data_IF_518238728927
#
_entry.id   IF_518238728927
#
_cell.length_a   1.000
_cell.length_b   1.000
_cell.length_c   1.000
_cell.angle_alpha   90.00
_cell.angle_beta   90.00
_cell.angle_gamma   90.00
#
_symmetry.space_group_name_H-M   'P 1'
#
loop_
_entity.id
_entity.type
_entity.pdbx_description
1 polymer ?
#
# COMPACT_ATOMS: atom_id res chain seq x y z
N UNK A 1 -10.88 -23.81 -5.37
CA UNK A 1 -10.70 -23.49 -4.20
C UNK A 1 -9.86 -22.14 -4.47
N UNK A 2 -10.14 -20.90 -3.88
CA UNK A 2 -9.49 -20.26 -3.94
C UNK A 2 -7.75 -20.57 -2.25
N UNK A 3 -6.50 -20.39 -2.72
CA UNK A 3 -6.06 -20.81 -1.82
C UNK A 3 -5.89 -20.04 -0.78
N UNK A 4 -6.06 -20.64 0.82
CA UNK A 4 -5.90 -19.59 1.92
C UNK A 4 -4.76 -18.66 1.75
N UNK A 5 -5.39 -17.67 2.27
CA UNK A 5 -4.32 -16.36 2.44
C UNK A 5 -2.87 -16.70 3.84
N UNK A 6 -2.16 -16.70 3.55
CA UNK A 6 -0.93 -17.57 4.54
C UNK A 6 -0.41 -16.27 5.37
N UNK A 7 0.32 -16.24 6.42
CA UNK A 7 1.04 -15.32 7.46
C UNK A 7 2.10 -14.40 6.71
N UNK A 8 2.34 -15.27 5.34
CA UNK A 8 3.73 -14.94 4.33
C UNK A 8 2.73 -13.45 3.42
N UNK A 9 1.65 -13.94 3.42
CA UNK A 9 0.35 -12.42 2.33
C UNK A 9 0.93 -11.52 3.23
N UNK A 10 0.38 -11.89 4.60
CA UNK A 10 0.12 -10.66 5.92
C UNK A 10 1.67 -9.40 5.82
N UNK A 11 2.85 -10.32 5.48
CA UNK A 11 4.00 -10.06 5.85
C UNK A 11 4.03 -9.12 4.25
N UNK A 12 4.07 -9.66 3.44
CA UNK A 12 3.78 -9.14 2.08
C UNK A 12 2.88 -7.55 1.81
N UNK A 13 2.15 -7.88 2.11
CA UNK A 13 0.91 -6.70 2.48
C UNK A 13 1.85 -5.82 3.47
N UNK A 14 1.84 -6.16 4.65
CA UNK A 14 2.77 -4.97 5.59
C UNK A 14 4.36 -4.44 5.10
N UNK A 15 4.84 -4.88 4.10
CA UNK A 15 5.92 -4.48 3.29
C UNK A 15 5.29 -3.69 2.24
N UNK A 16 4.64 -3.82 1.78
CA UNK A 16 4.05 -3.31 0.45
C UNK A 16 3.23 -1.73 1.29
N UNK A 17 2.46 -1.74 2.26
CA UNK A 17 1.96 -0.96 2.83
C UNK A 17 3.27 0.00 3.56
N UNK A 18 4.51 -0.60 4.28
CA UNK A 18 5.54 0.13 4.28
C UNK A 18 6.00 1.24 3.18
N UNK A 19 6.45 0.11 1.92
CA UNK A 19 6.69 0.94 0.92
C UNK A 19 6.29 2.14 0.66
N UNK A 20 5.07 1.89 0.46
CA UNK A 20 3.50 2.76 0.25
C UNK A 20 4.38 4.36 0.73
N UNK A 21 4.39 4.19 2.36
CA UNK A 21 4.67 5.28 2.69
C UNK A 21 6.21 5.84 2.04
N UNK A 22 7.07 5.25 2.43
CA UNK A 22 8.43 6.03 1.52
C UNK A 22 8.39 6.53 0.24
N UNK A 23 7.22 5.35 -0.60
CA UNK A 23 7.26 6.31 -1.98
C UNK A 23 6.59 7.58 -1.66
N UNK A 24 5.91 8.03 -1.00
CA UNK A 24 4.88 9.30 -0.78
C UNK A 24 6.02 10.39 -0.33
N UNK A 25 6.62 9.94 0.42
CA UNK A 25 7.82 11.20 0.38
C UNK A 25 8.54 11.68 -0.57
N UNK A 26 8.93 10.92 -1.61
CA UNK A 26 9.23 10.80 -2.85
C UNK A 26 8.34 11.51 -3.91
N UNK A 27 7.15 11.23 -4.13
CA UNK A 27 6.05 11.70 -4.62
C UNK A 27 5.92 13.17 -3.97
N UNK A 28 5.82 13.65 -2.93
CA UNK A 28 6.06 14.69 -2.43
C UNK A 28 6.95 15.82 -2.60
N UNK A 29 8.30 15.10 -2.92
CA UNK A 29 9.56 15.88 -3.80
C UNK A 29 9.53 16.33 -4.67
N UNK A 30 8.94 15.30 -5.28
CA UNK A 30 9.02 15.34 -7.14
C UNK A 30 7.98 16.21 -7.55
N UNK A 31 6.68 16.49 -6.56
CA UNK A 31 5.70 18.22 -6.76
C UNK A 31 6.40 19.19 -6.11
N UNK A 32 6.94 18.87 -4.88
CA UNK A 32 7.69 19.88 -4.52
C UNK A 32 8.62 20.52 -5.87
N UNK A 33 9.72 19.75 -6.88
CA UNK A 33 10.32 20.03 -7.72
C UNK A 33 9.53 20.79 -9.25
N UNK A 34 7.95 20.61 -9.07
CA UNK A 34 7.35 20.67 -10.28
C UNK A 34 6.96 19.56 -11.14
N UNK A 35 7.20 18.34 -10.92
CA UNK A 35 6.89 17.21 -11.89
C UNK A 35 5.74 16.81 -11.28
N UNK A 36 4.41 16.74 -12.53
CA UNK A 36 2.81 16.17 -12.36
C UNK A 36 3.39 14.70 -11.96
N UNK A 37 2.78 14.49 -10.39
CA UNK A 37 3.26 12.65 -10.14
C UNK A 37 1.15 12.92 -9.49
N UNK A 38 0.24 13.68 -10.23
CA UNK A 38 -0.89 13.42 -9.68
C UNK A 38 -1.83 12.22 -10.10
N UNK A 39 -1.67 11.67 -11.15
CA UNK A 39 -2.02 9.94 -11.13
C UNK A 39 -1.26 9.11 -10.24
N UNK A 40 -0.21 8.68 -10.14
CA UNK A 40 0.68 8.63 -9.73
C UNK A 40 0.61 8.47 -8.17
N UNK A 41 0.61 9.78 -7.28
CA UNK A 41 -0.27 9.57 -6.08
C UNK A 41 -1.44 8.72 -5.60
N UNK A 42 -2.61 9.58 -6.84
CA UNK A 42 -3.81 8.70 -6.94
C UNK A 42 -3.84 7.09 -6.79
N UNK A 43 -3.16 6.26 -7.68
CA UNK A 43 -2.81 5.21 -7.61
C UNK A 43 -2.37 4.67 -6.48
N UNK A 44 -1.06 5.23 -5.87
CA UNK A 44 -0.18 4.86 -4.83
C UNK A 44 -1.71 4.83 -3.62
N UNK A 45 -2.56 5.94 -3.41
CA UNK A 45 -3.59 5.74 -2.16
C UNK A 45 -4.46 4.59 -2.58
N UNK A 46 -5.17 4.53 -3.79
CA UNK A 46 -6.49 3.65 -3.83
C UNK A 46 -5.65 2.51 -3.61
N UNK A 47 -4.43 1.60 -4.03
CA UNK A 47 -3.71 0.81 -3.75
C UNK A 47 -3.39 0.41 -1.90
N UNK A 48 -3.25 1.52 -1.38
CA UNK A 48 -2.70 1.61 -0.12
C UNK A 48 -4.41 1.14 0.66
N UNK A 49 -5.16 2.09 0.02
CA UNK A 49 -6.55 1.80 0.79
C UNK A 49 -7.12 -0.17 0.27
N UNK A 50 -7.15 -0.40 -0.92
CA UNK A 50 -7.38 -1.82 -1.27
C UNK A 50 -6.45 -2.73 -0.12
N UNK A 51 -4.89 -2.41 -0.37
CA UNK A 51 -4.38 -3.01 0.88
C UNK A 51 -4.64 -3.03 2.02
N UNK A 52 -4.81 -2.24 2.83
CA UNK A 52 -5.26 -2.17 4.01
C UNK A 52 -6.62 -2.88 4.38
N UNK A 53 -7.60 -2.91 3.63
CA UNK A 53 -8.80 -3.44 3.54
C UNK A 53 -8.91 -4.92 3.01
N UNK A 54 -7.86 -5.18 2.63
CA UNK A 54 -7.69 -6.68 2.01
C UNK A 54 -7.10 -7.39 3.66
N UNK A 55 -5.79 -6.59 4.61
CA UNK A 55 -5.74 -6.86 5.87
C UNK A 55 -6.43 -6.84 6.60
N UNK A 56 -7.41 -5.97 6.94
CA UNK A 56 -8.27 -5.60 7.87
C UNK A 56 -9.59 -6.97 7.67
N UNK A 57 -9.82 -7.20 6.52
CA UNK A 57 -11.26 -8.82 5.87
C UNK A 57 -10.45 -10.10 6.43
N UNK A 58 -8.76 -9.83 6.13
CA UNK A 58 -8.39 -11.60 6.25
C UNK A 58 -7.71 -11.60 7.98
N UNK A 59 -7.20 -10.47 7.78
CA UNK A 59 -6.41 -10.41 9.25
C UNK A 59 -7.09 -9.65 10.23
N UNK A 60 -8.42 -10.15 10.89
CA UNK A 60 -8.95 -8.82 12.06
C UNK A 60 -7.98 -8.97 12.96
N UNK A 61 -7.74 -9.87 13.26
CA UNK A 61 -6.84 -9.86 15.04
C UNK A 61 -5.15 -9.43 14.96
N UNK A 62 -4.41 -9.29 13.90
CA UNK A 62 -3.49 -8.81 13.86
C UNK A 62 -2.20 -9.38 14.36
N UNK A 63 -2.34 -10.92 14.18
CA UNK A 63 -1.42 -11.79 13.86
C UNK A 63 -1.03 -12.26 13.15
#
# INVERSE_FOLDING_TARGET
MAAPLTREHLAQINDALKVSKDIKVVVARAKAAGIDVDEMERTLLENEKKLAGIKAAFFPAGR
#
